data_IF_528054433853
#
_entry.id   IF_528054433853
#
_cell.length_a   1.000
_cell.length_b   1.000
_cell.length_c   1.000
_cell.angle_alpha   90.00
_cell.angle_beta   90.00
_cell.angle_gamma   90.00
#
_symmetry.space_group_name_H-M   'P 1'
#
loop_
_entity.id
_entity.type
_entity.pdbx_description
1 polymer ?
#
# COMPACT_ATOMS: atom_id res chain seq x y z
N UNK A 1 -21.33 -30.57 -13.04
CA UNK A 1 -21.26 -28.84 -12.16
C UNK A 1 -20.51 -28.90 -11.02
N UNK A 2 -19.58 -28.52 -11.04
CA UNK A 2 -18.70 -27.85 -9.99
C UNK A 2 -19.70 -27.09 -8.77
N UNK A 3 -19.87 -27.65 -7.88
CA UNK A 3 -21.05 -27.03 -6.98
C UNK A 3 -20.23 -25.55 -6.31
N UNK A 4 -20.93 -24.29 -6.20
CA UNK A 4 -20.32 -23.28 -5.53
C UNK A 4 -19.45 -23.51 -4.02
N UNK A 5 -20.50 -24.28 -3.25
CA UNK A 5 -20.09 -24.26 -2.10
C UNK A 5 -18.37 -25.04 -2.30
N UNK A 6 -18.18 -26.20 -2.93
CA UNK A 6 -16.83 -26.62 -3.48
C UNK A 6 -15.85 -26.00 -3.71
N UNK A 7 -16.03 -25.15 -4.69
CA UNK A 7 -15.22 -23.82 -5.38
C UNK A 7 -14.94 -22.96 -4.72
N UNK A 8 -15.57 -22.56 -3.04
CA UNK A 8 -15.34 -21.36 -1.59
C UNK A 8 -14.25 -22.47 -1.56
N UNK A 9 -14.82 -23.69 -0.81
CA UNK A 9 -14.03 -24.72 -0.05
C UNK A 9 -12.41 -24.72 -0.62
N UNK A 10 -12.61 -24.95 -2.26
CA UNK A 10 -11.32 -24.81 -2.84
C UNK A 10 -10.31 -24.08 -2.33
N UNK A 11 -10.81 -22.71 -2.83
CA UNK A 11 -10.44 -21.33 -2.64
C UNK A 11 -9.46 -21.02 -1.57
N UNK A 12 -10.30 -21.07 -0.45
CA UNK A 12 -9.90 -21.24 1.24
C UNK A 12 -8.76 -21.87 1.07
N UNK A 13 -9.07 -23.59 1.05
CA UNK A 13 -8.02 -24.49 0.79
C UNK A 13 -6.44 -24.45 0.44
N UNK A 14 -6.93 -23.71 -0.94
CA UNK A 14 -5.76 -23.14 -1.94
C UNK A 14 -4.68 -22.17 -1.33
N UNK A 15 -4.89 -21.57 0.10
CA UNK A 15 -4.66 -20.59 0.87
C UNK A 15 -3.84 -21.27 2.46
N UNK A 16 -3.91 -22.02 2.35
CA UNK A 16 -3.72 -23.00 3.58
C UNK A 16 -1.93 -23.07 3.16
N UNK A 17 -0.82 -22.77 4.33
CA UNK A 17 0.52 -22.89 3.79
C UNK A 17 1.02 -23.58 5.56
N UNK A 18 1.95 -24.13 5.19
CA UNK A 18 2.81 -24.68 6.49
C UNK A 18 3.50 -23.42 7.00
N UNK A 19 3.80 -23.40 8.30
CA UNK A 19 4.50 -22.23 8.86
C UNK A 19 5.58 -21.84 8.39
N UNK A 20 6.19 -22.82 7.83
CA UNK A 20 7.96 -22.43 7.66
C UNK A 20 7.58 -21.38 6.44
N UNK A 21 6.10 -21.43 6.02
CA UNK A 21 5.94 -20.49 4.46
C UNK A 21 5.26 -19.47 4.68
N UNK A 22 4.91 -18.88 6.21
CA UNK A 22 4.62 -17.89 6.88
C UNK A 22 5.49 -16.30 6.38
N UNK A 23 4.31 -15.35 6.31
CA UNK A 23 5.04 -13.74 6.18
C UNK A 23 4.63 -13.27 7.05
N UNK A 24 5.22 -11.83 6.80
CA UNK A 24 4.39 -10.95 7.82
C UNK A 24 4.29 -9.62 6.69
N UNK A 25 3.42 -9.12 6.80
CA UNK A 25 3.10 -7.90 5.49
C UNK A 25 2.08 -7.00 6.74
N UNK A 26 3.00 -5.53 6.67
CA UNK A 26 2.74 -4.57 7.34
C UNK A 26 2.06 -3.63 6.53
N UNK A 27 0.60 -2.43 7.23
CA UNK A 27 0.28 -1.48 6.61
C UNK A 27 0.49 -0.07 7.32
N UNK A 28 0.74 0.67 6.80
CA UNK A 28 0.67 2.28 7.68
C UNK A 28 -0.22 2.71 6.55
N UNK A 29 -1.35 3.54 7.90
CA UNK A 29 -2.28 4.61 7.58
C UNK A 29 -1.65 5.48 8.00
N UNK A 30 -1.84 6.40 7.16
CA UNK A 30 -1.55 8.54 7.39
C UNK A 30 -2.37 9.04 7.22
N UNK A 31 -2.97 10.21 8.16
CA UNK A 31 -3.67 11.27 7.51
C UNK A 31 -2.56 12.45 7.38
N UNK A 32 -2.97 13.58 6.28
CA UNK A 32 -1.87 13.97 5.45
C UNK A 32 -2.06 15.27 6.21
N UNK A 33 -1.52 16.71 6.22
CA UNK A 33 -2.26 17.36 6.65
C UNK A 33 -0.82 18.71 6.56
N UNK A 34 -1.79 20.06 6.04
CA UNK A 34 -0.55 20.86 6.00
C UNK A 34 -0.10 21.66 6.92
N UNK A 35 1.65 21.49 7.43
CA UNK A 35 2.50 22.33 7.99
C UNK A 35 1.90 23.34 8.84
N UNK A 36 1.64 24.36 7.74
CA UNK A 36 1.47 25.81 8.21
C UNK A 36 -0.24 26.22 8.67
N UNK A 37 -1.16 25.22 8.34
CA UNK A 37 -2.49 25.10 9.02
C UNK A 37 -3.07 24.49 9.39
N UNK A 38 -2.51 23.31 9.54
CA UNK A 38 -2.68 22.25 10.49
C UNK A 38 -3.74 21.75 9.78
N UNK A 39 -4.36 21.77 8.59
CA UNK A 39 -5.74 21.47 7.86
C UNK A 39 -5.60 20.21 7.10
N UNK A 40 -6.18 19.87 6.78
CA UNK A 40 -6.01 18.45 6.27
C UNK A 40 -6.04 18.62 4.52
N UNK A 41 -4.96 18.03 4.18
CA UNK A 41 -4.50 18.23 2.24
C UNK A 41 -5.79 17.45 1.76
N UNK A 42 -6.37 18.05 0.33
CA UNK A 42 -6.76 17.83 -0.22
C UNK A 42 -6.45 16.90 -1.36
N UNK A 43 -7.11 16.11 -2.45
CA UNK A 43 -6.71 15.62 -3.55
C UNK A 43 -5.69 15.96 -4.84
N UNK A 44 -5.46 17.56 -4.91
CA UNK A 44 -4.52 18.05 -5.78
C UNK A 44 -3.32 17.70 -4.53
N UNK A 45 -2.91 17.70 -3.40
CA UNK A 45 -2.17 17.86 -2.95
C UNK A 45 -1.37 16.50 -3.22
N UNK A 46 -2.30 15.91 -2.33
CA UNK A 46 -1.88 13.95 -2.72
C UNK A 46 -1.29 13.96 -4.09
N UNK A 47 -2.62 14.10 -4.77
CA UNK A 47 -1.82 13.65 -6.45
C UNK A 47 -0.11 14.47 -7.03
N UNK A 48 0.24 15.55 -6.34
CA UNK A 48 1.46 15.85 -6.24
C UNK A 48 2.35 15.23 -5.96
N UNK A 49 2.10 14.65 -4.60
CA UNK A 49 2.93 14.08 -3.28
C UNK A 49 2.78 12.56 -4.22
N UNK A 50 2.00 12.07 -5.14
CA UNK A 50 2.27 10.82 -5.82
C UNK A 50 2.85 10.75 -7.02
N UNK A 51 2.96 11.98 -7.50
CA UNK A 51 3.66 12.50 -8.60
C UNK A 51 5.08 12.06 -8.57
N UNK A 52 5.58 12.85 -7.01
CA UNK A 52 6.82 13.40 -6.70
C UNK A 52 7.60 11.96 -6.58
N UNK A 53 6.52 10.82 -5.96
CA UNK A 53 6.89 9.44 -5.26
C UNK A 53 7.38 8.42 -6.44
N UNK A 54 6.87 8.98 -8.02
CA UNK A 54 7.26 8.11 -9.28
C UNK A 54 8.87 8.35 -9.48
N UNK A 55 9.53 9.09 -8.83
CA UNK A 55 11.45 9.58 -8.84
C UNK A 55 11.29 8.21 -8.31
N UNK A 56 11.23 7.82 -7.48
CA UNK A 56 11.85 6.33 -6.41
C UNK A 56 10.90 5.04 -7.07
N UNK A 57 10.90 5.25 -8.35
CA UNK A 57 10.46 3.88 -9.12
C UNK A 57 9.02 3.48 -8.71
N UNK A 58 8.40 4.22 -8.08
CA UNK A 58 6.79 3.89 -8.05
C UNK A 58 6.01 3.94 -9.80
N UNK A 59 4.82 3.00 -9.88
CA UNK A 59 3.97 3.21 -10.69
C UNK A 59 2.83 3.41 -10.59
N UNK A 60 2.17 4.90 -11.04
CA UNK A 60 1.26 5.14 -10.85
C UNK A 60 -0.13 4.13 -11.42
N UNK A 61 -1.24 3.78 -10.03
CA UNK A 61 -2.37 3.40 -10.06
C UNK A 61 -3.49 4.10 -10.68
N UNK A 62 -4.15 4.09 -11.83
CA UNK A 62 -4.93 5.41 -12.49
C UNK A 62 -6.39 5.11 -12.21
N UNK A 63 -7.20 6.15 -12.16
CA UNK A 63 -8.76 6.15 -12.11
C UNK A 63 -8.96 7.03 -13.29
N UNK A 64 -9.18 6.56 -14.52
CA UNK A 64 -9.42 7.41 -15.24
C UNK A 64 -8.18 8.07 -15.90
N UNK A 65 -8.20 9.70 -15.27
CA UNK A 65 -6.67 10.41 -15.35
C UNK A 65 -5.92 11.11 -13.51
N UNK A 66 -6.99 10.01 -13.02
CA UNK A 66 -6.74 10.57 -11.63
C UNK A 66 -5.69 9.59 -11.17
N UNK A 67 -4.44 9.69 -10.37
CA UNK A 67 -3.61 8.92 -9.51
C UNK A 67 -4.37 8.82 -8.39
N UNK A 68 -4.74 7.34 -8.02
CA UNK A 68 -5.75 7.03 -7.08
C UNK A 68 -4.43 5.98 -5.72
N UNK A 69 -3.72 5.70 -6.39
CA UNK A 69 -2.60 4.69 -5.99
C UNK A 69 -0.81 5.08 -6.48
N UNK A 70 0.07 3.89 -6.09
CA UNK A 70 1.19 3.50 -6.31
C UNK A 70 1.04 2.30 -6.58
N UNK A 71 2.10 1.26 -7.51
CA UNK A 71 2.87 0.48 -6.78
C UNK A 71 4.16 0.70 -6.93
N UNK A 72 4.71 -0.70 -6.72
CA UNK A 72 6.78 -0.80 -6.27
C UNK A 72 6.71 -2.13 -6.03
N UNK A 73 7.03 -3.22 -7.02
CA UNK A 73 7.32 -4.47 -6.49
C UNK A 73 6.34 -5.16 -6.05
N UNK A 74 6.18 -5.54 -4.71
CA UNK A 74 4.70 -6.24 -3.93
C UNK A 74 3.95 -5.41 -3.48
N UNK A 75 4.47 -3.90 -3.26
CA UNK A 75 3.59 -3.45 -1.99
C UNK A 75 3.00 -2.25 -2.79
N UNK A 76 1.89 -1.61 -2.34
CA UNK A 76 0.93 -0.50 -2.58
C UNK A 76 1.15 0.73 -1.73
N UNK A 77 0.84 2.16 -2.66
CA UNK A 77 0.29 2.89 -1.43
C UNK A 77 -1.02 3.43 -2.16
N UNK A 78 -1.78 3.34 -1.40
CA UNK A 78 -3.19 3.61 -1.82
C UNK A 78 -3.84 4.78 -1.60
N UNK A 79 -4.55 5.31 -2.43
CA UNK A 79 -5.59 6.58 -1.75
C UNK A 79 -7.00 6.30 -0.73
N UNK A 80 -7.29 6.62 0.34
CA UNK A 80 -8.40 5.83 1.05
C UNK A 80 -8.99 6.62 0.96
N UNK A 81 -10.34 6.39 1.82
CA UNK A 81 -11.59 7.58 1.92
C UNK A 81 -11.54 8.53 2.95
N UNK A 82 -11.85 9.89 2.75
CA UNK A 82 -11.26 10.70 3.93
C UNK A 82 -9.61 11.25 3.30
N UNK A 83 -9.21 11.18 2.33
CA UNK A 83 -7.74 11.39 1.82
C UNK A 83 -6.60 11.26 2.59
N UNK A 84 -7.04 9.63 3.43
CA UNK A 84 -6.21 8.98 3.92
C UNK A 84 -4.97 8.16 3.59
N UNK A 85 -3.37 7.95 3.02
CA UNK A 85 -2.79 6.96 2.12
C UNK A 85 -2.51 6.21 3.25
N UNK A 86 -2.48 4.80 2.11
CA UNK A 86 -1.95 3.73 3.10
C UNK A 86 -0.94 2.89 2.31
N UNK A 87 0.19 2.88 3.20
CA UNK A 87 1.25 1.70 2.64
C UNK A 87 0.79 0.10 2.66
N UNK A 88 0.61 -0.77 1.78
CA UNK A 88 0.07 -2.05 2.09
C UNK A 88 1.15 -3.21 1.79
N UNK A 89 2.32 -3.27 2.90
CA UNK A 89 3.97 -3.54 2.23
C UNK A 89 4.14 -5.21 1.63
N UNK A 90 5.25 -5.18 1.86
CA UNK A 90 5.75 -6.72 1.30
C UNK A 90 5.23 -7.79 1.83
N UNK A 91 5.51 -8.92 0.95
CA UNK A 91 5.48 -10.14 2.14
C UNK A 91 6.95 -10.28 2.32
N UNK A 92 7.16 -10.31 3.92
CA UNK A 92 8.33 -9.92 4.33
C UNK A 92 8.94 -11.45 5.33
N UNK A 93 9.82 -12.00 5.20
CA UNK A 93 10.39 -13.21 6.44
C UNK A 93 10.67 -12.84 7.31
N UNK A 94 10.61 -11.43 7.76
CA UNK A 94 10.90 -11.21 9.59
C UNK A 94 11.00 -9.63 9.75
N UNK A 95 10.97 -9.33 11.54
CA UNK A 95 10.58 -8.11 11.74
C UNK A 95 11.72 -6.71 10.92
N UNK A 96 13.04 -7.39 10.70
CA UNK A 96 14.02 -6.14 10.50
C UNK A 96 13.80 -6.13 8.94
N UNK A 97 13.11 -6.62 8.15
CA UNK A 97 12.81 -6.31 6.66
C UNK A 97 11.17 -5.28 6.62
N UNK A 98 10.36 -5.72 7.67
CA UNK A 98 9.42 -4.88 7.87
C UNK A 98 9.38 -3.13 8.04
N UNK A 99 11.15 -3.21 9.28
CA UNK A 99 11.07 -2.16 9.72
C UNK A 99 12.59 -1.51 8.41
N UNK A 100 12.94 -2.10 7.49
CA UNK A 100 13.32 -1.62 6.48
C UNK A 100 12.55 -1.09 5.33
N UNK A 101 11.73 -1.49 5.22
CA UNK A 101 10.51 -1.02 4.49
C UNK A 101 9.84 0.51 4.83
N UNK A 102 9.29 0.11 6.10
CA UNK A 102 8.67 1.60 6.97
C UNK A 102 9.79 2.59 6.97
N UNK A 103 11.05 2.25 7.38
CA UNK A 103 12.05 3.41 6.90
C UNK A 103 12.25 4.21 5.72
N UNK A 104 12.09 3.19 4.36
CA UNK A 104 12.55 3.72 3.07
C UNK A 104 11.54 4.32 2.86
N UNK A 105 10.18 3.84 2.89
CA UNK A 105 8.90 4.52 2.67
C UNK A 105 8.72 5.71 3.60
N UNK A 106 8.78 6.32 4.85
CA UNK A 106 9.06 7.35 5.26
C UNK A 106 10.25 8.12 4.96
N UNK A 107 11.22 7.70 4.46
CA UNK A 107 12.48 8.41 3.81
C UNK A 107 11.91 8.99 2.60
N UNK A 108 11.38 8.44 1.76
CA UNK A 108 10.67 8.50 0.34
C UNK A 108 9.27 9.97 0.18
N UNK A 109 8.39 9.92 1.71
CA UNK A 109 7.57 10.65 1.82
C UNK A 109 8.32 12.18 2.38
N UNK A 110 9.37 12.03 2.65
CA UNK A 110 9.79 13.26 3.07
C UNK A 110 10.58 14.24 1.87
N UNK A 111 10.95 13.54 1.11
CA UNK A 111 11.84 14.42 -0.12
C UNK A 111 10.96 15.51 -0.82
#
# INVERSE_FOLDING_TARGET
MINIKEKIINYFNSGVKDTKDFKIGVEHEKFLFDNQNNKRIDYIKIKEMFSSLLEFGWNPILEKKNIIGLNKGGKNITLEPGNQIELSGDKLNHIHEACAESYDYLFELKQ
#
